data_IF_037736127891
#
_entry.id   IF_037736127891
#
_cell.length_a   1.000
_cell.length_b   1.000
_cell.length_c   1.000
_cell.angle_alpha   90.00
_cell.angle_beta   90.00
_cell.angle_gamma   90.00
#
_symmetry.space_group_name_H-M   'P 1'
#
loop_
_entity.id
_entity.type
_entity.pdbx_description
1 polymer ?
#
# COMPACT_ATOMS: atom_id res chain seq x y z
N UNK A 1 -32.49 21.86 6.16
CA UNK A 1 -31.64 21.94 4.79
C UNK A 1 -30.70 21.54 5.14
N UNK A 2 -30.38 20.11 5.03
CA UNK A 2 -29.30 19.28 5.44
C UNK A 2 -27.80 19.86 4.61
N UNK A 3 -26.95 20.07 4.60
CA UNK A 3 -25.63 20.21 4.62
C UNK A 3 -25.16 18.72 3.56
N UNK A 4 -25.22 18.65 2.27
CA UNK A 4 -24.29 17.74 2.33
C UNK A 4 -23.00 17.18 1.82
N UNK A 5 -22.69 16.36 2.90
CA UNK A 5 -20.94 16.44 3.24
C UNK A 5 -20.43 16.03 1.57
N UNK A 6 -19.33 16.87 1.39
CA UNK A 6 -18.69 16.85 0.10
C UNK A 6 -17.44 16.22 0.11
N UNK A 7 -17.92 14.61 -0.01
CA UNK A 7 -17.08 13.75 -0.56
C UNK A 7 -16.14 13.72 -1.79
N UNK A 8 -15.46 14.14 -1.42
CA UNK A 8 -14.11 14.00 -2.60
C UNK A 8 -13.59 12.73 -2.59
N UNK A 9 -13.34 11.73 -1.80
CA UNK A 9 -12.98 10.46 -2.25
C UNK A 9 -14.06 9.47 -1.60
N UNK A 10 -13.43 8.23 -2.02
CA UNK A 10 -14.30 7.07 -1.83
C UNK A 10 -13.83 6.09 -1.60
N UNK A 11 -13.81 4.66 -1.17
CA UNK A 11 -13.31 3.43 -1.46
C UNK A 11 -14.07 2.57 -2.65
N UNK A 12 -13.69 2.09 -3.38
CA UNK A 12 -13.66 1.46 -4.43
C UNK A 12 -15.21 0.00 -3.51
N UNK A 13 -14.91 -0.60 -2.43
CA UNK A 13 -15.73 -1.32 -2.28
C UNK A 13 -16.38 -0.44 -0.98
N UNK A 14 -17.70 -1.59 -1.00
CA UNK A 14 -18.92 -1.11 0.84
C UNK A 14 -18.14 -1.80 1.43
N UNK A 15 -17.99 -1.42 2.62
CA UNK A 15 -18.05 -2.71 3.65
C UNK A 15 -19.34 -3.36 3.92
N UNK A 16 -19.52 -4.72 3.73
CA UNK A 16 -20.01 -5.97 4.42
C UNK A 16 -21.00 -5.20 5.52
N UNK A 17 -22.38 -5.99 5.35
CA UNK A 17 -22.92 -5.46 6.45
C UNK A 17 -22.66 -5.94 7.77
N UNK A 18 -22.18 -7.47 7.91
CA UNK A 18 -21.60 -8.01 9.01
C UNK A 18 -20.08 -8.99 8.61
N UNK A 19 -19.13 -8.26 9.17
CA UNK A 19 -17.63 -8.68 9.38
C UNK A 19 -17.97 -10.54 9.79
N UNK A 20 -17.72 -10.89 8.45
CA UNK A 20 -17.80 -12.65 9.12
C UNK A 20 -16.46 -13.25 8.07
N UNK A 21 -15.58 -13.86 9.02
CA UNK A 21 -14.31 -14.62 8.40
C UNK A 21 -15.26 -15.55 6.76
N UNK A 22 -15.97 -16.33 7.19
CA UNK A 22 -16.62 -17.38 6.28
C UNK A 22 -16.97 -16.55 5.02
N UNK A 23 -17.17 -15.16 4.83
CA UNK A 23 -17.39 -14.65 3.87
C UNK A 23 -16.01 -14.22 3.03
N UNK A 24 -14.53 -14.82 3.24
CA UNK A 24 -13.92 -14.28 2.09
C UNK A 24 -12.72 -15.67 2.14
N UNK A 25 -13.00 -16.32 1.95
CA UNK A 25 -12.23 -17.72 2.47
C UNK A 25 -10.98 -17.63 1.55
N UNK A 26 -11.02 -17.09 0.08
CA UNK A 26 -9.79 -17.22 -0.54
C UNK A 26 -8.98 -15.98 -0.19
N UNK A 27 -9.01 -15.16 0.48
CA UNK A 27 -8.24 -14.14 1.03
C UNK A 27 -7.97 -14.82 2.36
N UNK A 28 -8.42 -15.35 3.26
CA UNK A 28 -7.82 -15.73 4.57
C UNK A 28 -7.03 -16.94 3.80
N UNK A 29 -7.01 -17.53 3.04
CA UNK A 29 -6.16 -18.98 2.54
C UNK A 29 -5.14 -18.02 1.73
N UNK A 30 -5.00 -16.87 1.23
CA UNK A 30 -3.74 -16.12 0.80
C UNK A 30 -2.68 -15.70 1.34
N UNK A 31 -3.77 -15.17 2.72
CA UNK A 31 -3.15 -14.57 3.51
C UNK A 31 -2.33 -15.38 4.63
N UNK A 32 -2.60 -16.42 5.04
CA UNK A 32 -2.23 -18.27 5.51
C UNK A 32 -0.94 -18.31 4.34
N UNK A 33 -1.17 -18.59 2.94
CA UNK A 33 -0.24 -18.91 2.19
C UNK A 33 1.02 -17.59 1.83
N UNK A 34 1.02 -16.41 2.19
CA UNK A 34 1.58 -14.84 2.16
C UNK A 34 2.69 -15.21 3.25
N UNK A 35 1.72 -15.43 4.58
CA UNK A 35 2.55 -15.23 5.78
C UNK A 35 3.11 -16.63 6.30
N UNK A 36 3.11 -17.74 5.18
CA UNK A 36 3.72 -19.00 5.34
C UNK A 36 3.10 -19.66 6.87
N UNK A 37 1.89 -19.28 7.05
CA UNK A 37 1.46 -19.27 8.60
C UNK A 37 1.27 -18.80 9.52
N UNK A 38 2.38 -17.36 9.49
CA UNK A 38 2.49 -16.92 10.74
C UNK A 38 1.46 -16.18 10.98
N UNK A 39 0.80 -16.58 11.76
CA UNK A 39 -0.12 -15.29 12.91
C UNK A 39 -0.04 -14.48 13.81
N UNK A 40 1.31 -14.26 13.99
CA UNK A 40 1.48 -12.51 14.39
C UNK A 40 1.13 -11.85 13.20
N UNK A 41 2.78 -12.46 12.26
CA UNK A 41 2.84 -11.19 10.84
C UNK A 41 1.20 -11.65 10.00
N UNK A 42 0.45 -12.15 10.00
CA UNK A 42 -0.76 -12.17 9.69
C UNK A 42 -1.53 -10.97 10.02
N UNK A 43 -1.85 -11.05 11.25
CA UNK A 43 -2.88 -10.00 12.25
C UNK A 43 -1.79 -8.44 12.23
N UNK A 44 -0.84 -8.64 11.99
CA UNK A 44 -0.20 -7.28 11.84
C UNK A 44 -0.47 -6.59 10.42
N UNK A 45 0.17 -7.80 9.13
CA UNK A 45 -0.67 -7.16 7.94
C UNK A 45 -2.03 -6.83 7.75
N UNK A 46 -3.17 -7.57 8.66
CA UNK A 46 -4.48 -7.37 9.14
C UNK A 46 -4.89 -5.83 8.84
N UNK A 47 -4.03 -5.25 10.61
CA UNK A 47 -4.31 -4.44 11.38
C UNK A 47 -3.90 -3.06 10.87
N UNK A 48 -2.36 -3.46 9.91
CA UNK A 48 -2.00 -2.56 9.24
C UNK A 48 -2.85 -2.20 7.79
N UNK A 49 -3.74 -2.95 7.40
CA UNK A 49 -4.50 -2.80 6.21
C UNK A 49 -5.80 -1.52 6.73
N UNK A 50 -6.09 -2.48 8.12
CA UNK A 50 -7.03 -1.67 9.02
C UNK A 50 -6.99 -0.05 9.11
N UNK A 51 -5.41 0.06 9.59
CA UNK A 51 -4.76 1.48 9.73
C UNK A 51 -5.33 2.29 8.91
N UNK A 52 -4.61 2.08 7.47
CA UNK A 52 -4.66 2.55 6.50
C UNK A 52 -5.76 3.10 5.81
N UNK A 53 -6.97 2.21 6.26
CA UNK A 53 -8.42 2.98 5.94
C UNK A 53 -8.61 3.81 7.13
N UNK A 54 -8.53 4.15 8.09
CA UNK A 54 -8.70 4.86 9.35
C UNK A 54 -8.42 6.41 8.89
N UNK A 55 -7.58 7.03 7.87
CA UNK A 55 -6.95 7.80 7.73
C UNK A 55 -6.11 8.56 9.04
N UNK A 56 -5.76 7.73 10.20
CA UNK A 56 -4.79 8.19 11.39
C UNK A 56 -3.60 8.31 10.67
N UNK A 57 -2.76 9.54 11.02
CA UNK A 57 -1.55 9.89 10.97
C UNK A 57 -0.54 9.29 12.16
N UNK A 58 -1.14 9.44 12.86
CA UNK A 58 -0.35 9.79 14.63
C UNK A 58 0.93 8.53 14.61
N UNK A 59 0.55 7.36 13.87
CA UNK A 59 1.76 6.15 13.75
C UNK A 59 3.13 6.49 12.86
N UNK A 60 2.94 7.92 11.87
CA UNK A 60 3.82 8.08 10.63
C UNK A 60 4.55 6.49 10.06
N UNK A 61 4.40 5.94 10.39
CA UNK A 61 5.44 4.29 9.61
C UNK A 61 5.38 4.58 8.31
N UNK A 62 6.66 3.56 8.52
CA UNK A 62 6.99 3.15 6.81
C UNK A 62 6.84 1.42 6.71
N UNK A 63 6.52 0.83 5.80
CA UNK A 63 6.74 -0.67 6.00
C UNK A 63 6.90 -0.35 4.48
N UNK A 64 8.11 -1.74 4.79
CA UNK A 64 8.61 -2.23 3.77
C UNK A 64 8.24 -4.02 3.77
N UNK A 65 7.93 -4.06 2.99
CA UNK A 65 7.50 -5.50 2.16
C UNK A 65 8.85 -5.92 1.20
N UNK A 66 9.78 -7.06 2.07
CA UNK A 66 10.91 -7.75 1.36
C UNK A 66 10.63 -9.17 1.48
N UNK A 67 11.57 -9.37 0.34
CA UNK A 67 11.68 -11.03 0.56
C UNK A 67 12.11 -11.66 -0.79
N UNK A 68 12.13 -12.86 -1.29
CA UNK A 68 12.50 -13.47 -2.74
C UNK A 68 11.05 -13.45 -3.68
N UNK A 69 11.48 -13.25 -4.84
CA UNK A 69 10.16 -13.29 -5.82
C UNK A 69 8.92 -14.23 -5.55
N UNK A 70 7.91 -13.84 -6.67
CA UNK A 70 6.72 -14.50 -5.97
C UNK A 70 6.04 -15.11 -4.83
N UNK A 71 6.02 -14.37 -4.01
CA UNK A 71 5.92 -14.86 -2.31
C UNK A 71 4.36 -13.85 -2.18
N UNK A 72 3.78 -13.53 -3.27
CA UNK A 72 2.28 -12.95 -2.57
C UNK A 72 2.17 -10.96 -2.43
N UNK A 73 3.33 -10.41 -2.21
CA UNK A 73 3.97 -9.34 -2.06
C UNK A 73 2.82 -8.26 -2.74
N UNK A 74 3.22 -8.74 -4.18
CA UNK A 74 2.31 -7.33 -5.56
C UNK A 74 0.86 -7.93 -5.27
N UNK A 75 0.29 -8.85 -4.98
CA UNK A 75 -0.95 -9.36 -4.39
C UNK A 75 -1.22 -8.60 -3.52
N UNK A 76 -0.52 -8.69 -2.53
CA UNK A 76 -0.85 -8.13 -1.22
C UNK A 76 -1.47 -6.30 -1.11
N UNK A 77 -0.11 -5.39 -2.55
CA UNK A 77 -0.31 -4.45 -2.20
C UNK A 77 -1.22 -4.08 -3.09
N UNK A 78 -1.45 -4.64 -4.31
CA UNK A 78 -2.90 -4.70 -5.23
C UNK A 78 -4.11 -4.95 -4.06
N UNK A 79 -4.71 -5.83 -3.56
CA UNK A 79 -5.47 -5.90 -2.97
C UNK A 79 -5.79 -4.65 -1.95
N UNK A 80 -4.26 -3.93 -1.14
CA UNK A 80 -4.57 -2.78 -0.74
C UNK A 80 -4.72 -1.87 -1.47
N UNK A 81 -4.38 -1.61 -2.63
CA UNK A 81 -4.91 -0.71 -3.57
C UNK A 81 -5.96 -0.32 -3.35
N UNK A 82 -6.61 -1.59 -4.01
CA UNK A 82 -7.73 -1.90 -4.50
C UNK A 82 -9.39 -1.34 -3.51
N UNK A 83 -8.45 -1.59 -2.30
CA UNK A 83 -9.76 -1.52 -1.01
C UNK A 83 -10.08 -0.01 -0.77
N UNK A 84 -8.46 0.26 -0.96
CA UNK A 84 -8.51 2.27 -0.27
C UNK A 84 -9.12 2.71 -1.66
N UNK A 85 -8.37 2.24 -2.73
CA UNK A 85 -9.54 3.81 -3.84
C UNK A 85 -8.71 4.54 -4.26
N UNK A 86 -9.46 5.52 -4.10
CA UNK A 86 -9.13 6.89 -4.16
C UNK A 86 -7.92 7.31 -3.25
N UNK A 87 -7.83 6.62 -2.36
CA UNK A 87 -7.39 7.20 -1.14
C UNK A 87 -5.53 6.44 -1.25
N UNK A 88 -5.41 5.22 -2.14
CA UNK A 88 -4.39 5.21 -2.08
C UNK A 88 -4.12 5.65 -3.55
N UNK A 89 -2.69 5.44 -3.18
CA UNK A 89 -1.87 6.51 -4.72
C UNK A 89 -0.10 5.54 -5.20
N UNK A 90 -0.15 5.13 -6.17
CA UNK A 90 1.62 4.82 -6.24
C UNK A 90 2.42 5.83 -6.77
N UNK A 91 3.57 6.11 -6.33
CA UNK A 91 4.27 6.88 -6.24
C UNK A 91 5.85 6.15 -7.09
N UNK A 92 6.62 6.78 -8.14
CA UNK A 92 7.85 6.73 -8.31
C UNK A 92 8.55 6.32 -6.67
N UNK A 93 9.86 5.68 -6.80
CA UNK A 93 10.52 5.75 -5.82
C UNK A 93 11.73 7.03 -5.78
N UNK A 94 12.08 7.16 -6.68
CA UNK A 94 12.51 8.57 -6.76
C UNK A 94 12.33 9.43 -6.36
N UNK A 95 10.88 9.91 -5.93
CA UNK A 95 10.03 10.82 -5.41
C UNK A 95 10.41 10.80 -3.88
N UNK A 96 11.34 9.84 -3.17
CA UNK A 96 11.80 9.62 -1.51
C UNK A 96 13.02 9.59 -1.41
N UNK A 97 13.74 9.11 -2.75
CA UNK A 97 15.17 8.58 -2.47
C UNK A 97 15.65 9.99 -2.76
N UNK A 98 15.21 11.04 -4.01
CA UNK A 98 15.92 12.02 -4.34
C UNK A 98 15.55 13.48 -4.19
N UNK A 99 15.94 13.90 -2.55
CA UNK A 99 16.09 14.80 -2.07
C UNK A 99 16.96 16.05 -2.70
N UNK A 100 16.98 16.50 -4.31
CA UNK A 100 17.72 16.75 -4.16
C UNK A 100 17.02 18.63 -4.53
N UNK A 101 17.58 19.56 -4.44
CA UNK A 101 16.89 20.89 -4.35
C UNK A 101 16.31 20.76 -6.14
N UNK A 102 15.06 20.61 -6.30
CA UNK A 102 14.64 21.41 -7.68
C UNK A 102 13.38 20.78 -8.31
N UNK A 103 13.44 19.37 -8.07
CA UNK A 103 12.51 18.42 -8.51
C UNK A 103 11.71 18.28 -7.56
N UNK A 104 10.54 18.77 -8.19
CA UNK A 104 9.10 18.40 -8.14
C UNK A 104 8.05 18.17 -6.68
N UNK A 105 7.58 19.35 -6.37
CA UNK A 105 6.40 19.93 -5.34
C UNK A 105 5.42 18.96 -6.06
N UNK A 106 5.16 18.87 -7.22
CA UNK A 106 3.96 18.74 -7.44
C UNK A 106 3.71 17.30 -7.23
N UNK A 107 4.21 16.16 -7.39
CA UNK A 107 4.86 14.90 -6.78
C UNK A 107 4.53 14.95 -5.28
N UNK A 108 4.36 15.40 -4.46
CA UNK A 108 4.18 15.54 -2.81
C UNK A 108 2.78 15.97 -3.20
N UNK A 109 2.53 17.07 -3.82
CA UNK A 109 1.11 17.65 -3.64
C UNK A 109 -0.10 16.83 -4.14
N UNK A 110 0.39 15.91 -4.93
CA UNK A 110 -0.29 14.71 -4.81
C UNK A 110 -0.59 13.63 -4.24
N UNK A 111 -0.01 13.55 -2.90
CA UNK A 111 -0.26 12.90 -1.89
C UNK A 111 -0.97 13.34 -0.57
N UNK A 112 -1.57 14.76 -0.96
CA UNK A 112 -1.90 15.28 -0.14
C UNK A 112 -3.85 14.31 -0.27
N UNK A 113 -3.87 14.49 0.76
CA UNK A 113 -5.34 13.40 1.43
C UNK A 113 -5.51 11.75 1.05
N UNK A 114 -3.80 11.17 0.89
CA UNK A 114 -3.76 10.00 0.60
C UNK A 114 -3.91 9.63 1.84
N UNK A 115 -4.22 8.09 1.81
CA UNK A 115 -4.13 7.49 3.57
C UNK A 115 -2.81 6.40 3.50
N UNK A 116 -2.50 5.92 1.94
CA UNK A 116 -1.19 4.80 1.93
C UNK A 116 -0.61 5.84 0.69
N UNK A 117 0.74 5.47 0.67
CA UNK A 117 1.63 5.80 -0.35
C UNK A 117 2.19 4.28 -0.64
N UNK A 118 1.83 4.09 -2.03
CA UNK A 118 3.08 2.64 -2.30
C UNK A 118 3.88 2.88 -3.40
N UNK A 119 4.92 2.37 -3.05
CA UNK A 119 6.29 2.70 -4.28
C UNK A 119 6.81 1.70 -4.42
N UNK A 120 7.44 1.01 -5.46
CA UNK A 120 7.83 0.04 -5.89
C UNK A 120 9.15 0.14 -6.43
N UNK A 121 10.38 -0.30 -5.73
CA UNK A 121 11.32 -0.46 -6.57
C UNK A 121 11.44 -1.35 -7.76
N UNK A 122 11.68 -0.25 -8.62
CA UNK A 122 11.92 -1.33 -10.31
C UNK A 122 13.59 -1.03 -9.73
N UNK A 123 14.01 -1.68 -9.71
CA UNK A 123 15.58 -2.31 -9.96
C UNK A 123 16.20 -2.01 -11.01
N UNK A 124 16.28 -1.40 -11.96
CA UNK A 124 16.79 -1.63 -12.76
C UNK A 124 17.88 -1.48 -12.47
N UNK A 125 18.46 -3.02 -12.47
CA UNK A 125 20.11 -3.10 -12.07
C UNK A 125 20.68 -2.96 -13.33
N UNK A 126 20.91 -2.12 -12.84
CA UNK A 126 22.17 -1.18 -14.07
C UNK A 126 23.40 -1.99 -13.97
N UNK A 127 23.74 -3.12 -14.08
CA UNK A 127 25.51 -3.65 -14.25
C UNK A 127 26.04 -2.89 -14.48
N UNK A 128 26.64 -1.58 -14.34
CA UNK A 128 27.72 -1.54 -15.06
C UNK A 128 28.63 -2.23 -15.11
N UNK A 129 29.15 -2.68 -16.54
CA UNK A 129 29.79 -3.30 -17.00
C UNK A 129 31.45 -2.57 -16.82
N UNK A 130 32.05 -3.01 -15.45
CA UNK A 130 33.25 -2.25 -15.57
C UNK A 130 34.35 -3.31 -16.73
N UNK A 131 34.33 -2.86 -17.32
CA UNK A 131 35.65 -3.14 -18.91
C UNK A 131 36.56 -2.51 -18.01
N UNK A 132 37.25 -3.88 -17.96
CA UNK A 132 38.64 -4.19 -17.77
C UNK A 132 39.38 -4.08 -19.06
N UNK A 133 40.20 -2.64 -18.96
CA UNK A 133 41.35 -2.95 -19.71
C UNK A 133 42.90 -3.37 -18.93
#
# INVERSE_FOLDING_TARGET
MGLKPYVTMTTTVAPADVANEESCPLFLKFMDEFTCGDEALKRYLLAYAGYCLTGDMREQCLVFLFGEGDNGKTVFIQLLNKLLGGYAMTSPIELFVTLGVGKHLTGFAAMHRKRCVITNENVQRTYAAHGRD
#
